data_IF_526354268660
#
_entry.id   IF_526354268660
#
_cell.length_a   1.000
_cell.length_b   1.000
_cell.length_c   1.000
_cell.angle_alpha   90.00
_cell.angle_beta   90.00
_cell.angle_gamma   90.00
#
_symmetry.space_group_name_H-M   'P 1'
#
loop_
_entity.id
_entity.type
_entity.pdbx_description
1 polymer ?
#
# COMPACT_ATOMS: atom_id res chain seq x y z
N UNK A 1 -36.14 -6.66 -5.50
CA UNK A 1 -35.63 -6.48 -4.95
C UNK A 1 -35.45 -5.58 -4.16
N UNK A 2 -36.13 -5.09 -2.25
CA UNK A 2 -36.51 -4.10 -1.81
C UNK A 2 -35.65 -3.14 -1.65
N UNK A 3 -35.07 -2.04 -2.31
CA UNK A 3 -34.12 -0.55 -2.80
C UNK A 3 -34.63 -0.41 -0.97
N UNK A 4 -35.82 0.07 0.14
CA UNK A 4 -35.73 0.30 1.02
C UNK A 4 -35.05 0.52 1.84
N UNK A 5 -34.58 -1.53 2.03
CA UNK A 5 -33.99 -1.95 3.63
C UNK A 5 -32.31 -1.43 3.38
N UNK A 6 -31.65 -1.10 1.69
CA UNK A 6 -30.66 -0.59 1.71
C UNK A 6 -30.42 0.63 2.23
N UNK A 7 -31.27 1.59 1.80
CA UNK A 7 -31.50 2.52 1.96
C UNK A 7 -31.71 2.79 4.12
N UNK A 8 -32.31 2.03 4.11
CA UNK A 8 -32.66 2.31 5.77
C UNK A 8 -31.29 1.64 6.89
N UNK A 9 -30.49 0.67 6.35
CA UNK A 9 -28.92 0.33 6.69
C UNK A 9 -28.37 1.17 6.25
N UNK A 10 -28.20 1.83 5.56
CA UNK A 10 -27.74 2.84 5.20
C UNK A 10 -27.34 4.49 6.38
N UNK A 11 -28.69 4.43 6.12
CA UNK A 11 -29.28 5.53 7.17
C UNK A 11 -28.80 5.29 9.25
N UNK A 12 -28.81 3.77 9.02
CA UNK A 12 -28.74 3.39 10.14
C UNK A 12 -26.99 3.13 10.46
N UNK A 13 -26.09 2.98 9.40
CA UNK A 13 -24.80 3.03 9.69
C UNK A 13 -24.31 4.37 9.72
N UNK A 14 -25.18 5.35 9.17
CA UNK A 14 -24.68 6.70 9.20
C UNK A 14 -25.20 7.36 10.90
N UNK A 15 -26.03 6.48 11.15
CA UNK A 15 -26.54 6.93 12.61
C UNK A 15 -25.66 6.94 13.53
N UNK A 16 -25.44 5.16 13.58
CA UNK A 16 -24.43 5.30 14.82
C UNK A 16 -23.31 5.44 14.73
N UNK A 17 -22.20 6.55 13.78
CA UNK A 17 -21.39 6.83 13.67
C UNK A 17 -21.38 8.14 14.37
N UNK A 18 -22.35 8.29 15.43
CA UNK A 18 -22.26 9.30 16.80
C UNK A 18 -21.54 8.64 17.54
N UNK A 19 -21.76 7.22 17.80
CA UNK A 19 -20.60 6.52 18.76
C UNK A 19 -19.52 6.37 18.82
N UNK A 20 -19.01 6.79 16.84
CA UNK A 20 -17.61 6.26 16.58
C UNK A 20 -17.19 6.61 14.99
N UNK A 21 -15.99 7.35 14.62
CA UNK A 21 -15.89 7.54 13.07
C UNK A 21 -16.60 6.58 12.01
N UNK A 22 -16.19 5.40 12.82
CA UNK A 22 -16.33 3.69 10.93
C UNK A 22 -18.35 3.29 11.47
N UNK A 23 -18.89 3.74 12.43
CA UNK A 23 -20.17 3.11 12.58
C UNK A 23 -20.09 2.07 13.10
N UNK A 24 -21.31 1.12 13.34
CA UNK A 24 -21.52 -0.23 13.99
C UNK A 24 -21.40 -0.84 13.23
N UNK A 25 -20.54 -2.22 13.51
CA UNK A 25 -19.64 -3.39 13.03
C UNK A 25 -20.76 -4.36 12.49
N UNK A 26 -22.00 -4.40 13.13
CA UNK A 26 -22.97 -5.41 12.76
C UNK A 26 -23.83 -4.60 11.89
N UNK A 27 -24.09 -3.36 11.96
CA UNK A 27 -25.11 -2.97 10.61
C UNK A 27 -23.82 -2.68 9.60
N UNK A 28 -23.02 -2.82 9.72
CA UNK A 28 -21.64 -3.14 8.66
C UNK A 28 -21.77 -4.22 7.80
N UNK A 29 -21.96 -5.49 8.88
CA UNK A 29 -21.89 -6.93 8.29
C UNK A 29 -23.71 -7.17 7.52
N UNK A 30 -24.51 -6.34 8.07
CA UNK A 30 -25.66 -6.53 7.43
C UNK A 30 -25.64 -5.94 6.46
N UNK A 31 -25.32 -4.58 6.14
CA UNK A 31 -25.50 -4.11 4.96
C UNK A 31 -24.98 -4.53 4.08
N UNK A 32 -23.55 -5.17 4.53
CA UNK A 32 -22.83 -5.84 3.40
C UNK A 32 -23.33 -7.43 2.84
N UNK A 33 -23.95 -8.24 3.53
CA UNK A 33 -24.83 -9.20 3.56
C UNK A 33 -26.00 -8.85 2.35
N UNK A 34 -26.70 -7.46 2.50
CA UNK A 34 -27.60 -7.25 1.57
C UNK A 34 -26.87 -6.80 0.45
N UNK A 35 -26.10 -6.01 -0.16
CA UNK A 35 -25.36 -5.72 -0.78
C UNK A 35 -25.04 -7.41 -1.25
N UNK A 36 -24.88 -8.18 -1.38
CA UNK A 36 -24.31 -9.51 -1.79
C UNK A 36 -25.44 -9.50 -2.66
N UNK A 37 -26.72 -10.24 -1.16
CA UNK A 37 -27.89 -10.72 -1.94
C UNK A 37 -27.98 -10.01 -3.02
N UNK A 38 -28.23 -8.72 -3.64
CA UNK A 38 -28.42 -8.16 -4.62
C UNK A 38 -27.02 -8.79 -5.69
N UNK A 39 -26.23 -9.23 -5.84
CA UNK A 39 -24.93 -9.73 -6.59
C UNK A 39 -24.19 -8.50 -6.63
N UNK A 40 -24.26 -7.26 -5.38
CA UNK A 40 -23.53 -6.02 -5.74
C UNK A 40 -21.99 -6.35 -5.17
N UNK A 41 -21.25 -7.25 -5.16
CA UNK A 41 -20.34 -7.78 -4.27
C UNK A 41 -19.44 -6.73 -4.16
N UNK A 42 -18.96 -6.23 -5.01
CA UNK A 42 -18.34 -4.88 -4.86
C UNK A 42 -18.86 -3.43 -3.97
N UNK A 43 -19.81 -3.53 -3.88
CA UNK A 43 -20.54 -2.56 -2.82
C UNK A 43 -20.70 -3.13 -1.26
N UNK A 44 -20.50 -4.77 -1.19
CA UNK A 44 -20.51 -5.76 -0.01
C UNK A 44 -19.22 -5.16 0.71
N UNK A 45 -18.13 -5.14 -0.31
CA UNK A 45 -16.56 -5.45 0.16
C UNK A 45 -16.39 -4.60 0.96
N UNK A 46 -16.25 -3.43 1.43
CA UNK A 46 -15.81 -1.93 2.01
C UNK A 46 -16.87 -2.05 3.12
N UNK A 47 -18.13 -2.60 3.12
CA UNK A 47 -18.72 -2.85 4.48
C UNK A 47 -18.37 -4.22 5.24
N UNK A 48 -17.78 -5.41 4.80
CA UNK A 48 -17.41 -6.45 5.13
C UNK A 48 -15.96 -6.09 6.01
N UNK A 49 -15.02 -5.23 5.42
CA UNK A 49 -14.09 -4.32 5.90
C UNK A 49 -14.20 -3.93 7.27
N UNK A 50 -14.91 -3.75 7.69
CA UNK A 50 -15.86 -2.95 9.04
C UNK A 50 -16.45 -3.71 9.44
N UNK A 51 -16.55 -5.21 9.37
CA UNK A 51 -17.39 -6.01 10.33
C UNK A 51 -16.49 -6.33 11.69
N UNK A 52 -16.83 -7.39 12.33
CA UNK A 52 -16.02 -7.93 13.63
C UNK A 52 -15.59 -8.88 13.11
N UNK A 53 -14.48 -9.29 14.08
CA UNK A 53 -13.55 -10.35 13.49
C UNK A 53 -14.36 -11.70 13.68
N UNK A 54 -15.38 -11.71 14.23
CA UNK A 54 -16.09 -12.95 14.48
C UNK A 54 -16.70 -13.43 13.13
N UNK A 55 -17.04 -12.48 12.46
CA UNK A 55 -17.74 -12.47 11.24
C UNK A 55 -16.67 -12.88 10.23
N UNK A 56 -15.53 -12.86 10.40
CA UNK A 56 -14.19 -13.14 8.85
C UNK A 56 -14.91 -14.74 8.54
N UNK A 57 -14.90 -15.48 8.88
CA UNK A 57 -15.91 -16.77 8.71
C UNK A 57 -16.55 -17.08 7.88
N UNK A 58 -17.99 -15.57 8.04
CA UNK A 58 -19.04 -15.44 6.90
C UNK A 58 -18.80 -14.73 5.96
N UNK A 59 -17.50 -13.87 5.95
CA UNK A 59 -17.14 -13.10 5.08
C UNK A 59 -16.45 -14.47 4.14
N UNK A 60 -15.86 -14.93 4.35
CA UNK A 60 -14.41 -15.98 3.37
C UNK A 60 -15.81 -16.65 2.98
N UNK A 61 -16.75 -17.60 3.70
CA UNK A 61 -17.30 -18.44 2.61
C UNK A 61 -18.63 -17.67 1.69
N UNK A 62 -18.80 -16.48 2.13
CA UNK A 62 -19.52 -15.53 0.95
C UNK A 62 -18.53 -15.56 0.23
N UNK A 63 -17.38 -14.81 0.08
CA UNK A 63 -16.28 -14.80 -0.98
C UNK A 63 -16.21 -15.76 -1.90
N UNK A 64 -16.17 -17.39 -1.03
CA UNK A 64 -15.83 -18.83 -1.40
C UNK A 64 -17.24 -18.43 -2.71
N UNK A 65 -18.37 -18.27 -2.11
CA UNK A 65 -19.37 -18.80 -2.44
C UNK A 65 -20.08 -17.65 -3.84
N UNK A 66 -19.52 -16.30 -3.74
CA UNK A 66 -19.64 -15.08 -4.98
C UNK A 66 -18.29 -15.29 -6.25
N UNK A 67 -17.21 -16.33 -5.91
CA UNK A 67 -16.21 -16.73 -6.86
C UNK A 67 -16.26 -18.08 -7.68
N UNK A 68 -17.43 -18.62 -7.33
CA UNK A 68 -17.75 -19.88 -8.01
C UNK A 68 -17.96 -19.62 -9.53
N UNK A 69 -16.95 -20.14 -10.75
CA UNK A 69 -16.92 -19.70 -11.87
C UNK A 69 -15.62 -18.79 -12.17
N UNK A 70 -15.10 -18.27 -11.03
CA UNK A 70 -13.89 -17.53 -11.52
C UNK A 70 -12.45 -18.41 -11.37
N UNK A 71 -11.48 -17.77 -12.24
CA UNK A 71 -10.06 -18.74 -12.47
C UNK A 71 -9.59 -18.19 -10.74
N UNK A 72 -8.94 -19.31 -10.20
CA UNK A 72 -7.83 -19.54 -9.13
C UNK A 72 -7.18 -17.87 -9.17
N UNK A 73 -6.88 -16.92 -9.81
CA UNK A 73 -5.94 -15.66 -10.21
C UNK A 73 -7.05 -15.00 -9.56
N UNK A 74 -8.29 -14.89 -10.02
CA UNK A 74 -9.21 -13.82 -9.96
C UNK A 74 -9.66 -13.96 -8.11
N UNK A 75 -9.57 -15.80 -8.02
CA UNK A 75 -10.21 -15.76 -6.27
C UNK A 75 -9.22 -15.39 -5.12
N UNK A 76 -7.81 -15.76 -5.72
CA UNK A 76 -7.28 -14.75 -4.63
C UNK A 76 -6.68 -13.28 -4.72
N UNK A 77 -6.97 -12.97 -5.77
CA UNK A 77 -7.35 -11.57 -6.15
C UNK A 77 -8.16 -10.44 -4.91
N UNK A 78 -9.71 -11.25 -4.91
CA UNK A 78 -10.26 -10.81 -4.42
C UNK A 78 -10.37 -11.12 -2.36
N UNK A 79 -9.81 -12.31 -2.40
CA UNK A 79 -9.37 -12.25 -1.11
C UNK A 79 -8.20 -11.57 -0.66
N UNK A 80 -8.01 -11.12 -1.35
CA UNK A 80 -6.69 -10.28 -1.20
C UNK A 80 -7.23 -8.79 -0.84
N UNK A 81 -8.13 -8.43 -1.92
CA UNK A 81 -8.65 -7.25 -1.81
C UNK A 81 -9.62 -7.19 -0.42
N UNK A 82 -10.42 -7.95 0.26
CA UNK A 82 -10.99 -8.05 1.39
C UNK A 82 -9.97 -8.04 2.51
N UNK A 83 -8.93 -8.92 2.41
CA UNK A 83 -8.29 -8.52 3.35
C UNK A 83 -7.37 -6.84 3.92
N UNK A 84 -6.84 -6.80 2.52
CA UNK A 84 -6.46 -5.26 2.49
C UNK A 84 -7.44 -3.74 2.93
N UNK A 85 -8.59 -4.52 2.26
CA UNK A 85 -9.21 -3.28 2.51
C UNK A 85 -9.68 -3.09 4.06
N UNK A 86 -9.69 -4.04 4.89
CA UNK A 86 -9.68 -4.84 5.98
C UNK A 86 -8.67 -3.58 7.00
N UNK A 87 -7.48 -4.07 6.67
CA UNK A 87 -6.14 -2.91 7.06
C UNK A 87 -6.01 -1.67 6.57
N UNK A 88 -7.01 -1.46 5.38
CA UNK A 88 -7.21 -0.04 4.90
C UNK A 88 -7.96 0.95 6.46
N UNK A 89 -8.91 0.44 6.86
CA UNK A 89 -9.53 0.70 8.06
C UNK A 89 -9.38 0.67 9.55
N UNK A 90 -7.77 0.28 9.70
CA UNK A 90 -7.34 -0.16 10.78
C UNK A 90 -7.83 -1.39 11.83
N UNK A 91 -8.03 -2.55 10.74
CA UNK A 91 -8.84 -4.01 11.36
C UNK A 91 -8.08 -4.87 11.13
N UNK A 92 -6.93 -4.62 12.00
CA UNK A 92 -5.55 -5.85 11.75
C UNK A 92 -6.70 -7.25 12.44
N UNK A 93 -7.09 -7.49 13.28
CA UNK A 93 -7.97 -8.47 13.85
C UNK A 93 -8.73 -9.28 12.83
N UNK A 94 -9.45 -8.01 12.14
CA UNK A 94 -10.00 -8.79 10.83
C UNK A 94 -9.66 -9.48 9.55
N UNK A 95 -8.21 -8.50 9.83
CA UNK A 95 -7.27 -8.77 8.39
C UNK A 95 -7.03 -10.31 8.44
N UNK A 96 -6.18 -10.57 10.17
CA UNK A 96 -6.02 -11.69 10.24
C UNK A 96 -6.34 -13.24 10.15
N UNK A 97 -7.93 -12.72 11.16
CA UNK A 97 -8.74 -13.82 10.59
C UNK A 97 -9.32 -14.26 9.11
N UNK A 98 -9.15 -13.38 8.75
CA UNK A 98 -9.30 -13.01 7.13
C UNK A 98 -8.90 -13.92 5.97
N UNK A 99 -7.44 -14.04 6.92
CA UNK A 99 -6.57 -14.50 6.15
C UNK A 99 -6.19 -15.88 5.89
N UNK A 100 -6.39 -16.27 7.48
CA UNK A 100 -6.38 -17.25 8.12
C UNK A 100 -7.77 -18.43 7.50
N UNK A 101 -9.19 -17.79 7.24
CA UNK A 101 -10.40 -18.38 6.69
C UNK A 101 -10.18 -18.87 5.38
N UNK A 102 -9.65 -17.48 4.48
CA UNK A 102 -9.55 -17.20 3.21
C UNK A 102 -8.29 -19.16 2.80
N UNK A 103 -7.64 -19.12 3.55
CA UNK A 103 -6.20 -20.22 3.56
C UNK A 103 -6.86 -21.30 3.86
N UNK A 104 -7.77 -21.27 4.60
CA UNK A 104 -8.57 -22.72 5.07
C UNK A 104 -9.82 -23.46 4.40
N UNK A 105 -10.16 -22.12 3.44
CA UNK A 105 -11.51 -22.59 2.46
C UNK A 105 -10.98 -23.39 1.55
N UNK A 106 -11.54 -24.82 1.18
CA UNK A 106 -11.03 -25.34 0.19
C UNK A 106 -12.08 -25.63 -0.86
N UNK A 107 -12.45 -25.62 -1.06
CA UNK A 107 -14.32 -25.60 -1.94
C UNK A 107 -14.75 -24.24 -2.43
N UNK A 108 -14.42 -22.94 -3.52
CA UNK A 108 -13.27 -23.06 -4.16
C UNK A 108 -12.28 -22.58 -3.08
N UNK A 109 -10.92 -23.06 -3.18
CA UNK A 109 -9.76 -22.65 -2.35
C UNK A 109 -9.35 -20.66 -3.14
N UNK A 110 -9.17 -19.95 -1.80
CA UNK A 110 -9.48 -18.34 -1.83
C UNK A 110 -8.34 -17.98 -1.84
N UNK A 111 -7.28 -18.90 -1.20
CA UNK A 111 -5.67 -17.97 -1.15
C UNK A 111 -5.05 -19.43 -0.88
N UNK A 112 -4.15 -19.28 -1.73
CA UNK A 112 -3.29 -20.47 -1.36
C UNK A 112 -2.10 -19.90 -0.70
N UNK A 113 -1.99 -20.45 1.26
CA UNK A 113 -0.70 -20.30 1.62
C UNK A 113 0.59 -19.81 1.42
N UNK A 114 1.13 -20.86 0.39
CA UNK A 114 2.07 -20.91 0.02
C UNK A 114 2.39 -20.11 -1.14
N UNK A 115 1.23 -19.87 -1.79
CA UNK A 115 1.41 -18.96 -2.97
C UNK A 115 2.41 -17.38 -2.79
N UNK A 116 2.04 -16.86 -3.92
CA UNK A 116 2.96 -15.48 -4.30
C UNK A 116 1.92 -14.62 -2.82
N UNK A 117 0.98 -14.68 -3.54
CA UNK A 117 -0.44 -13.32 -3.08
C UNK A 117 -0.57 -14.09 -1.44
N UNK A 118 -0.64 -15.44 -0.92
CA UNK A 118 -0.83 -15.76 0.42
C UNK A 118 0.72 -15.30 1.30
N UNK A 119 1.55 -15.27 0.59
CA UNK A 119 2.80 -15.09 1.21
C UNK A 119 2.80 -13.59 1.77
N UNK A 120 2.62 -12.44 0.37
CA UNK A 120 2.21 -11.20 0.43
C UNK A 120 1.34 -10.83 1.92
N UNK A 121 0.17 -11.11 1.39
CA UNK A 121 -0.61 -10.82 2.82
C UNK A 121 -0.60 -11.14 4.24
N UNK A 122 0.52 -12.26 4.27
CA UNK A 122 0.79 -13.08 5.67
C UNK A 122 1.91 -11.96 6.09
N UNK A 123 2.92 -11.49 5.12
CA UNK A 123 3.93 -10.78 5.24
C UNK A 123 3.63 -9.15 5.58
N UNK A 124 2.68 -8.91 4.99
CA UNK A 124 2.34 -7.04 4.97
C UNK A 124 1.11 -7.26 6.59
N UNK A 125 0.79 -8.29 6.94
CA UNK A 125 -0.16 -8.49 8.33
C UNK A 125 1.00 -8.30 9.47
N UNK A 126 1.87 -8.97 9.53
CA UNK A 126 3.01 -8.82 10.13
C UNK A 126 3.90 -7.92 9.76
N UNK A 127 4.20 -6.88 9.36
CA UNK A 127 3.84 -5.37 9.08
C UNK A 127 3.83 -4.81 9.96
N UNK A 128 2.47 -4.77 9.76
CA UNK A 128 1.26 -3.78 9.66
C UNK A 128 1.09 -3.78 11.16
N UNK A 129 1.33 -5.66 12.19
CA UNK A 129 1.56 -5.99 13.47
C UNK A 129 2.30 -4.69 14.16
N UNK A 130 3.77 -5.18 13.49
CA UNK A 130 5.04 -4.19 14.30
C UNK A 130 5.08 -3.28 14.21
N UNK A 131 4.10 -2.69 13.36
CA UNK A 131 4.61 -1.52 13.15
C UNK A 131 5.78 -1.00 12.37
N UNK A 132 6.54 -2.15 11.22
CA UNK A 132 7.95 -2.33 10.81
C UNK A 132 8.01 -1.55 9.64
N UNK A 133 8.29 0.08 9.19
CA UNK A 133 8.25 0.76 8.43
C UNK A 133 8.97 0.39 7.34
N UNK A 134 10.59 -0.49 8.03
CA UNK A 134 11.31 -1.12 6.44
C UNK A 134 10.91 -2.22 5.98
N UNK A 135 10.45 -3.03 6.53
CA UNK A 135 9.40 -4.32 6.31
C UNK A 135 8.37 -3.82 5.07
N UNK A 136 7.82 -2.87 5.73
CA UNK A 136 6.78 -2.37 4.49
C UNK A 136 7.23 -2.33 3.12
N UNK A 137 8.12 -1.29 3.40
CA UNK A 137 8.81 -0.28 2.01
C UNK A 137 9.48 -1.78 1.69
N UNK A 138 10.09 -2.57 1.79
CA UNK A 138 10.66 -4.07 1.19
C UNK A 138 9.68 -4.37 0.31
N UNK A 139 8.35 -4.85 1.24
CA UNK A 139 7.26 -5.80 0.39
C UNK A 139 6.87 -4.85 -0.38
N UNK A 140 6.63 -3.47 -0.26
CA UNK A 140 6.03 -3.06 -1.80
C UNK A 140 6.72 -2.98 -2.84
N UNK A 141 7.65 -2.92 -2.61
CA UNK A 141 9.16 -2.95 -3.67
C UNK A 141 8.98 -4.80 -3.99
N UNK A 142 9.45 -5.60 -3.47
CA UNK A 142 9.66 -7.16 -3.68
C UNK A 142 8.27 -7.32 -4.43
N UNK A 143 7.07 -7.10 -3.82
CA UNK A 143 5.66 -7.43 -3.97
C UNK A 143 5.01 -6.62 -5.51
N UNK A 144 6.35 -5.45 -5.99
CA UNK A 144 5.21 -4.66 -6.80
C UNK A 144 4.59 -5.10 -7.63
N UNK A 145 5.02 -6.75 -8.69
CA UNK A 145 4.01 -7.00 -9.89
C UNK A 145 2.62 -7.68 -9.35
N UNK A 146 2.43 -7.57 -7.93
CA UNK A 146 1.07 -8.50 -7.07
C UNK A 146 0.62 -7.21 -6.97
N UNK A 147 0.87 -6.24 -6.82
CA UNK A 147 -0.03 -4.85 -6.77
C UNK A 147 -0.32 -4.09 -7.87
N UNK A 148 1.22 -3.92 -8.67
CA UNK A 148 1.02 -2.65 -9.44
C UNK A 148 -0.36 -2.69 -10.73
N UNK A 149 -0.68 -4.23 -11.11
CA UNK A 149 -1.34 -4.68 -11.92
C UNK A 149 -2.57 -4.43 -11.70
N UNK A 150 -3.00 -4.32 -10.62
CA UNK A 150 -4.63 -4.19 -10.31
C UNK A 150 -4.39 -2.73 -9.25
N UNK A 151 -5.22 -1.82 -10.22
CA UNK A 151 -5.40 -0.66 -9.10
C UNK A 151 -5.79 -0.42 -8.01
N UNK A 152 -7.09 -0.79 -7.67
CA UNK A 152 -7.10 -1.38 -6.40
C UNK A 152 -6.85 -1.78 -5.10
N UNK A 153 -5.66 -2.36 -5.67
CA UNK A 153 -4.68 -3.33 -4.66
C UNK A 153 -3.21 -2.53 -4.41
N UNK A 154 -2.73 -1.54 -5.58
CA UNK A 154 -1.90 -0.56 -5.47
C UNK A 154 -2.61 0.63 -4.32
N UNK A 155 -3.95 0.62 -4.48
CA UNK A 155 -4.12 2.22 -3.68
C UNK A 155 -4.43 1.27 -2.52
N UNK A 156 -4.65 0.45 -2.09
CA UNK A 156 -4.89 -0.67 -1.10
C UNK A 156 -3.47 -0.65 -0.20
N UNK A 157 -2.35 -0.85 -0.92
CA UNK A 157 -1.16 -0.85 -0.38
C UNK A 157 -0.51 0.42 0.19
N UNK A 158 -0.61 1.54 -0.72
CA UNK A 158 -0.70 3.06 -0.76
C UNK A 158 -1.31 3.30 0.63
N UNK A 159 -2.62 2.92 1.17
CA UNK A 159 -3.53 3.17 1.81
C UNK A 159 -3.19 2.70 3.31
N UNK A 160 -2.34 1.45 3.08
CA UNK A 160 -2.29 0.96 4.17
C UNK A 160 -0.60 1.43 4.76
N UNK A 161 0.52 1.93 3.41
CA UNK A 161 1.44 2.91 4.12
C UNK A 161 0.95 4.14 4.62
N UNK A 162 -0.06 4.82 4.78
CA UNK A 162 -0.74 6.16 5.54
C UNK A 162 -0.80 5.60 6.88
N UNK A 163 -1.85 4.65 6.95
CA UNK A 163 -2.44 3.88 7.73
C UNK A 163 -1.66 3.81 8.89
N UNK A 164 -0.51 2.68 8.72
CA UNK A 164 0.32 2.15 9.72
C UNK A 164 1.66 2.85 9.60
N UNK A 165 2.00 3.54 8.90
CA UNK A 165 3.51 3.71 8.98
C UNK A 165 3.80 5.37 8.71
N UNK A 166 2.27 5.92 7.80
CA UNK A 166 2.88 7.52 7.67
C UNK A 166 3.76 7.41 6.61
N UNK A 167 3.68 6.78 5.67
CA UNK A 167 4.26 7.00 4.42
C UNK A 167 3.22 7.33 3.13
N UNK A 168 3.82 8.40 2.87
CA UNK A 168 2.56 8.91 1.73
C UNK A 168 2.92 8.56 0.60
N UNK A 169 1.87 8.37 -0.30
CA UNK A 169 2.20 7.60 -1.80
C UNK A 169 3.34 7.88 -2.42
N UNK A 170 3.63 7.32 -3.25
CA UNK A 170 5.13 7.70 -4.40
C UNK A 170 4.37 9.14 -5.39
N UNK A 171 4.46 10.55 -5.17
CA UNK A 171 4.16 11.75 -5.97
C UNK A 171 4.53 10.77 -7.31
N UNK A 172 3.41 10.55 -7.82
CA UNK A 172 3.26 10.31 -9.61
C UNK A 172 3.41 11.26 -10.22
N UNK A 173 4.84 12.48 -10.35
CA UNK A 173 4.89 13.30 -11.29
C UNK A 173 4.47 13.20 -12.34
N UNK A 174 2.93 13.26 -12.99
CA UNK A 174 2.58 13.40 -14.13
C UNK A 174 3.34 14.08 -14.84
N UNK A 175 4.47 13.69 -15.75
CA UNK A 175 4.65 14.50 -16.46
C UNK A 175 3.58 14.67 -17.77
N UNK A 176 2.78 16.06 -17.56
CA UNK A 176 1.31 16.37 -18.10
C UNK A 176 2.11 16.54 -19.85
N UNK A 177 2.31 15.46 -20.37
CA UNK A 177 2.42 16.21 -22.00
C UNK A 177 1.26 16.79 -22.50
N UNK A 178 1.68 18.27 -23.22
CA UNK A 178 0.92 19.41 -23.57
C UNK A 178 1.22 20.43 -23.27
N UNK A 179 1.88 21.49 -24.04
CA UNK A 179 1.69 22.87 -23.94
C UNK A 179 3.19 23.66 -23.56
N UNK A 180 4.13 23.37 -24.10
CA UNK A 180 5.02 24.75 -24.80
C UNK A 180 5.76 25.13 -25.95
N UNK A 181 5.12 25.61 -26.69
CA UNK A 181 5.30 26.38 -27.58
C UNK A 181 6.99 27.34 -27.48
N UNK A 182 8.18 26.95 -28.52
CA UNK A 182 9.12 28.01 -29.02
C UNK A 182 9.59 28.99 -28.08
N UNK A 183 10.70 28.58 -27.73
CA UNK A 183 12.04 29.45 -27.22
C UNK A 183 13.10 29.06 -27.82
N UNK A 184 13.66 29.66 -28.83
CA UNK A 184 15.07 29.22 -30.15
C UNK A 184 16.36 28.83 -28.87
N UNK A 185 17.69 28.81 -29.88
CA UNK A 185 18.67 28.41 -29.12
C UNK A 185 19.41 29.36 -28.04
N UNK A 186 19.77 28.27 -27.39
CA UNK A 186 20.81 29.23 -26.33
C UNK A 186 22.16 29.87 -26.04
N UNK A 187 21.90 31.29 -25.98
CA UNK A 187 22.87 32.92 -26.23
C UNK A 187 23.74 32.03 -25.49
N UNK A 188 25.27 31.88 -25.82
CA UNK A 188 26.83 31.71 -25.37
C UNK A 188 26.87 32.98 -24.25
N UNK A 189 26.76 32.52 -22.78
CA UNK A 189 27.74 34.14 -22.70
C UNK A 189 29.01 34.21 -22.56
N UNK A 190 29.73 35.17 -23.02
CA UNK A 190 30.94 35.83 -23.65
C UNK A 190 31.71 35.72 -22.41
N UNK A 191 33.12 34.85 -22.40
CA UNK A 191 34.30 34.92 -22.18
C UNK A 191 35.01 35.81 -21.32
N UNK A 192 35.63 35.65 -19.78
CA UNK A 192 36.48 36.07 -18.89
C UNK A 192 38.22 35.99 -19.06
N UNK A 193 38.49 36.08 -19.82
CA UNK A 193 40.12 36.00 -19.40
C UNK A 193 40.65 35.97 -18.56
N UNK A 194 41.51 35.14 -17.81
CA UNK A 194 42.44 34.84 -16.81
C UNK A 194 43.76 35.54 -17.27
N UNK A 195 44.08 36.59 -16.33
CA UNK A 195 45.86 36.74 -16.35
C UNK A 195 46.82 35.78 -15.74
N UNK A 196 47.18 35.55 -16.60
CA UNK A 196 48.87 34.94 -16.20
C UNK A 196 49.77 35.57 -15.80
N UNK A 197 50.61 35.68 -14.49
CA UNK A 197 51.65 36.36 -13.97
C UNK A 197 52.89 35.56 -14.11
N UNK A 198 54.07 36.24 -14.12
CA UNK A 198 54.93 35.37 -14.52
C UNK A 198 55.99 35.12 -13.19
N UNK A 199 56.63 33.82 -13.70
CA UNK A 199 57.76 33.27 -13.09
C UNK A 199 59.44 34.56 -12.73
N UNK A 200 59.25 34.18 -11.16
CA UNK A 200 61.01 34.29 -10.95
C UNK A 200 60.93 32.91 -9.92
N UNK A 201 62.01 32.24 -9.71
CA UNK A 201 63.76 31.78 -10.25
C UNK A 201 64.23 32.59 -8.98
N UNK A 202 65.56 31.66 -8.64
CA UNK A 202 66.67 31.65 -8.03
C UNK A 202 66.73 30.45 -6.72
N UNK A 203 67.72 29.27 -7.06
CA UNK A 203 67.52 28.29 -6.16
C UNK A 203 68.78 29.29 -5.11
N UNK A 204 69.66 28.77 -4.22
CA UNK A 204 70.60 27.85 -3.96
C UNK A 204 70.00 26.73 -2.95
N UNK A 205 70.59 25.85 -2.60
CA UNK A 205 71.71 24.79 -1.97
C UNK A 205 72.21 25.13 -0.78
N UNK A 206 72.23 24.47 0.25
CA UNK A 206 73.25 24.72 1.15
C UNK A 206 73.22 23.75 2.27
N UNK A 207 74.18 22.99 3.09
CA UNK A 207 74.41 21.87 3.52
C UNK A 207 74.58 22.02 4.99
N UNK A 208 74.15 20.21 5.32
CA UNK A 208 74.33 19.90 6.63
C UNK A 208 75.12 20.50 7.99
N UNK A 209 75.36 20.57 8.81
CA UNK A 209 76.19 19.52 9.95
C UNK A 209 75.09 18.77 11.25
N UNK A 210 76.18 18.02 11.72
CA UNK A 210 75.63 17.24 12.60
C UNK A 210 75.92 17.92 14.15
N UNK A 211 75.28 16.72 15.16
CA UNK A 211 76.02 17.07 16.55
C UNK A 211 75.68 17.76 17.68
N UNK A 212 74.96 16.95 18.37
CA UNK A 212 75.46 16.33 20.09
C UNK A 212 74.67 17.29 21.10
N UNK A 213 73.94 16.30 21.66
CA UNK A 213 74.60 16.35 23.19
C UNK A 213 73.51 17.25 24.42
N UNK A 214 72.74 16.30 25.24
CA UNK A 214 72.52 16.15 26.16
C UNK A 214 71.53 17.13 27.38
N UNK A 215 70.23 16.60 27.86
CA UNK A 215 70.22 16.20 29.56
C UNK A 215 69.60 15.42 29.52
#
# INVERSE_FOLDING_TARGET
>A
MCRRHVKFLRAAVKWSQKGGVQGDEGLHLLLAMRHEAAGELALALPHYARSKADAARTVATSLASNSLGMTSDERELLALRAIFLSLNVGRIDLAEALHEHCCQTSQPNMLDPEGVRGNFSRLMLASCRRRATPLFLMLRSTYHAVHSSEPTLREAVERIGETYFGVAAPRVRSKRAGEGLDKGPPRVPPNRQSPRAHSSGIAPMEDHPDARGGL
#
